data_IF_097289320884
#
_entry.id   IF_097289320884
#
_cell.length_a   1.000
_cell.length_b   1.000
_cell.length_c   1.000
_cell.angle_alpha   90.00
_cell.angle_beta   90.00
_cell.angle_gamma   90.00
#
_symmetry.space_group_name_H-M   'P 1'
#
loop_
_entity.id
_entity.type
_entity.pdbx_description
1 polymer ?
#
# COMPACT_ATOMS: atom_id res chain seq x y z
N UNK A 1 -6.30 -0.13 13.71
CA UNK A 1 -5.95 -1.49 14.14
C UNK A 1 -4.70 -2.20 13.38
N UNK A 2 -4.81 -1.72 11.71
CA UNK A 2 -4.04 -2.14 11.00
C UNK A 2 -2.34 -1.53 11.13
N UNK A 3 -2.56 0.14 11.51
CA UNK A 3 -1.39 0.93 12.11
C UNK A 3 -0.01 0.94 13.02
N UNK A 4 -0.35 -0.07 13.86
CA UNK A 4 0.16 -0.69 14.75
C UNK A 4 0.95 -1.96 14.18
N UNK A 5 0.44 -2.71 13.47
CA UNK A 5 1.25 -3.60 12.53
C UNK A 5 1.89 -3.03 11.55
N UNK A 6 1.44 -2.21 11.16
CA UNK A 6 2.74 -1.28 10.15
C UNK A 6 3.99 -0.89 10.58
N UNK A 7 3.78 -0.49 11.65
CA UNK A 7 5.09 -0.02 12.62
C UNK A 7 5.98 -1.54 13.01
N UNK A 8 5.96 -2.02 12.98
CA UNK A 8 6.38 -3.57 13.25
C UNK A 8 7.86 -3.91 12.00
N UNK A 9 9.01 -3.22 12.65
CA UNK A 9 10.09 -3.41 11.62
C UNK A 9 10.11 -4.54 10.72
N UNK A 10 9.46 -5.75 11.60
CA UNK A 10 9.67 -6.99 11.08
C UNK A 10 8.61 -7.92 9.98
N UNK A 11 7.82 -6.63 9.14
CA UNK A 11 6.77 -6.94 8.61
C UNK A 11 7.90 -7.68 6.90
N UNK A 12 7.02 -8.38 6.64
CA UNK A 12 7.47 -8.76 4.96
C UNK A 12 6.48 -8.07 4.13
N UNK A 13 7.16 -8.05 2.64
CA UNK A 13 6.70 -7.71 1.81
C UNK A 13 5.23 -8.04 1.68
N UNK A 14 5.44 -9.66 1.78
CA UNK A 14 4.09 -10.64 1.78
C UNK A 14 2.88 -10.76 2.75
N UNK A 15 3.47 -10.08 4.29
CA UNK A 15 2.61 -9.61 5.41
C UNK A 15 1.93 -8.63 5.27
N UNK A 16 2.47 -7.34 4.50
CA UNK A 16 2.16 -6.22 4.01
C UNK A 16 0.95 -6.61 2.96
N UNK A 17 1.14 -7.31 1.89
CA UNK A 17 0.16 -7.44 0.74
C UNK A 17 -0.74 -8.25 1.23
N UNK A 18 -0.86 -9.06 2.18
CA UNK A 18 -1.93 -9.78 2.61
C UNK A 18 -2.98 -8.50 3.53
N UNK A 19 -2.36 -7.47 4.29
CA UNK A 19 -2.77 -6.65 5.22
C UNK A 19 -3.63 -5.47 3.81
N UNK A 20 -3.33 -5.39 3.18
CA UNK A 20 -3.50 -4.58 1.87
C UNK A 20 -5.11 -4.84 1.13
N UNK A 21 -4.80 -6.15 0.99
CA UNK A 21 -5.88 -7.19 0.32
C UNK A 21 -6.82 -7.15 1.59
N UNK A 22 -6.90 -6.90 2.55
CA UNK A 22 -7.96 -6.66 3.34
C UNK A 22 -8.74 -5.40 3.55
N UNK A 23 -8.23 -4.41 2.73
CA UNK A 23 -8.69 -3.23 2.29
C UNK A 23 -8.53 -2.57 0.92
N UNK A 24 -10.14 -2.85 0.50
CA UNK A 24 -10.08 -2.43 -1.11
C UNK A 24 -9.66 -1.15 -1.87
N UNK A 25 -10.17 0.05 -0.53
CA UNK A 25 -9.27 1.10 -0.97
C UNK A 25 -7.95 1.54 -1.13
N UNK A 26 -7.20 0.72 0.23
CA UNK A 26 -5.81 0.35 0.19
C UNK A 26 -5.30 -0.34 -1.22
N UNK A 27 -5.92 -0.95 -1.62
CA UNK A 27 -5.48 -1.81 -2.46
C UNK A 27 -5.59 -1.13 -3.97
N UNK A 28 -6.83 -0.38 -3.89
CA UNK A 28 -7.10 0.62 -5.18
C UNK A 28 -5.42 1.71 -5.07
N UNK A 29 -5.48 1.93 -4.39
CA UNK A 29 -4.58 3.09 -3.90
C UNK A 29 -2.96 2.37 -4.26
N UNK A 30 -2.36 1.74 -4.13
CA UNK A 30 -1.36 0.99 -4.16
C UNK A 30 -1.27 1.12 -5.38
N UNK A 31 -2.46 0.18 -6.57
CA UNK A 31 -2.13 -0.52 -7.64
C UNK A 31 -2.38 0.87 -8.67
N UNK A 32 -2.83 1.99 -8.05
CA UNK A 32 -2.47 3.51 -8.73
C UNK A 32 -1.08 3.97 -8.54
N UNK A 33 -0.75 3.75 -7.55
CA UNK A 33 0.45 4.05 -7.26
C UNK A 33 1.82 3.55 -8.23
N UNK A 34 1.57 2.22 -7.82
CA UNK A 34 2.58 1.14 -8.37
C UNK A 34 2.30 1.72 -9.97
N UNK A 35 1.40 1.74 -10.65
CA UNK A 35 1.08 2.17 -12.43
C UNK A 35 1.51 3.76 -12.41
N UNK A 36 1.48 4.49 -11.60
CA UNK A 36 2.49 5.73 -12.05
C UNK A 36 3.39 6.01 -12.79
N UNK A 37 3.83 6.64 -13.49
CA UNK A 37 4.47 7.03 -14.13
C UNK A 37 6.18 7.04 -13.77
N UNK A 38 6.07 7.52 -12.44
CA UNK A 38 7.28 7.47 -11.76
C UNK A 38 7.44 5.67 -11.13
N UNK A 39 6.35 5.29 -11.03
CA UNK A 39 6.71 3.46 -10.52
C UNK A 39 6.64 2.79 -11.95
N UNK A 40 6.07 3.31 -12.38
CA UNK A 40 5.90 2.18 -13.86
C UNK A 40 6.58 3.08 -15.46
N UNK A 41 7.91 3.44 -15.27
CA UNK A 41 7.90 3.88 -16.79
C UNK A 41 7.79 3.60 -17.62
N UNK A 42 7.56 2.36 -17.66
CA UNK A 42 7.26 0.75 -18.78
C UNK A 42 5.64 0.84 -19.12
N UNK A 43 4.87 1.31 -18.16
CA UNK A 43 3.64 1.34 -19.05
C UNK A 43 2.49 0.14 -18.81
N UNK A 44 3.30 -1.18 -18.16
CA UNK A 44 2.94 -2.94 -18.45
C UNK A 44 2.04 -2.24 -17.13
N UNK A 45 0.62 -2.59 -17.23
CA UNK A 45 -0.05 -2.65 -16.44
C UNK A 45 -0.13 -3.16 -15.24
N UNK A 46 0.30 -3.41 -14.08
CA UNK A 46 0.29 -3.83 -12.64
C UNK A 46 -1.03 -4.00 -12.19
N UNK A 47 -1.46 -5.43 -12.03
CA UNK A 47 -3.13 -5.52 -11.62
C UNK A 47 -2.95 -6.56 -10.80
N UNK A 48 -1.98 -6.90 -9.84
CA UNK A 48 -1.66 -7.55 -8.81
C UNK A 48 -1.16 -6.90 -7.69
N UNK A 49 -1.17 -7.17 -6.49
CA UNK A 49 -0.83 -6.47 -5.22
C UNK A 49 0.59 -7.16 -5.13
N UNK A 50 1.23 -8.14 -5.46
CA UNK A 50 2.27 -9.43 -5.31
C UNK A 50 2.92 -8.37 -6.13
N UNK A 51 3.01 -8.00 -7.20
CA UNK A 51 3.74 -7.64 -8.44
C UNK A 51 3.62 -6.00 -8.01
N UNK A 52 2.64 -5.11 -7.40
CA UNK A 52 2.88 -3.90 -7.27
C UNK A 52 4.04 -3.73 -5.69
N UNK A 53 3.66 -4.82 -4.87
CA UNK A 53 4.82 -5.01 -3.64
C UNK A 53 5.84 -5.10 -3.83
N UNK A 54 6.46 -6.06 -5.06
CA UNK A 54 7.47 -6.54 -5.97
C UNK A 54 8.12 -4.92 -6.26
N UNK A 55 7.22 -4.05 -7.10
CA UNK A 55 7.67 -2.98 -7.67
C UNK A 55 7.96 -1.61 -7.14
N UNK A 56 7.25 -1.75 -5.77
CA UNK A 56 7.11 -0.64 -4.67
C UNK A 56 8.27 -0.84 -3.45
N UNK A 57 8.45 -2.08 -3.04
CA UNK A 57 9.36 -2.46 -1.99
C UNK A 57 8.53 -2.15 -0.67
N UNK A 58 8.52 -2.69 0.30
CA UNK A 58 7.88 -2.47 1.70
C UNK A 58 7.64 -1.13 2.36
N UNK A 59 8.96 -0.51 2.01
CA UNK A 59 8.99 0.89 2.69
C UNK A 59 7.85 1.79 2.00
N UNK A 60 7.99 2.06 0.88
CA UNK A 60 6.76 2.72 0.37
C UNK A 60 5.27 2.30 0.67
N UNK A 61 5.07 0.89 0.45
CA UNK A 61 3.67 -0.01 0.99
C UNK A 61 3.33 0.19 2.37
N UNK A 62 4.87 0.81 3.78
CA UNK A 62 4.55 1.22 4.68
C UNK A 62 3.88 2.90 4.63
N UNK A 63 4.78 3.74 3.98
CA UNK A 63 4.20 5.14 3.75
C UNK A 63 2.79 5.02 3.46
N UNK A 64 2.39 4.29 2.01
CA UNK A 64 1.30 4.70 1.85
C UNK A 64 -0.07 4.01 2.74
N UNK A 65 0.07 2.94 3.59
CA UNK A 65 -0.69 2.33 4.43
C UNK A 65 -1.15 3.26 5.43
N UNK A 66 0.28 4.00 6.09
CA UNK A 66 -0.10 4.87 7.49
C UNK A 66 -0.87 6.20 6.93
N UNK A 67 -0.31 6.85 5.41
CA UNK A 67 -1.12 7.83 4.84
C UNK A 67 -2.78 7.75 4.92
N UNK A 68 -3.05 6.26 4.19
CA UNK A 68 -4.32 5.84 4.36
C UNK A 68 -5.28 5.91 5.73
N UNK A 69 -4.67 5.49 6.56
CA UNK A 69 -5.21 5.19 7.76
C UNK A 69 -5.21 6.89 8.64
N UNK A 70 -4.19 7.11 8.42
CA UNK A 70 -4.00 8.99 8.81
C UNK A 70 -5.68 9.53 8.06
N UNK A 71 -5.55 9.58 6.46
CA UNK A 71 -6.62 10.32 5.96
C UNK A 71 -8.43 9.69 6.52
N UNK A 72 -8.03 8.79 6.77
CA UNK A 72 -9.70 7.73 7.28
C UNK A 72 -9.73 8.38 8.34
N UNK A 73 -8.86 8.40 9.44
CA UNK A 73 -9.19 8.93 10.73
C UNK A 73 -9.40 10.24 10.83
N UNK A 74 -8.62 10.94 9.72
CA UNK A 74 -9.29 12.52 9.81
C UNK A 74 -10.48 12.94 9.49
N UNK A 75 -10.69 11.81 8.69
CA UNK A 75 -12.68 11.97 7.96
C UNK A 75 -13.55 11.46 8.87
N UNK A 76 -13.42 10.55 10.17
CA UNK A 76 -14.09 10.32 10.90
C UNK A 76 -14.61 10.77 12.11
N UNK A 77 -13.20 12.60 12.38
CA UNK A 77 -13.79 13.09 13.21
C UNK A 77 -14.41 14.73 12.20
N UNK A 78 -14.55 14.68 11.11
CA UNK A 78 -15.21 15.63 10.74
C UNK A 78 -16.88 14.90 10.21
#
# INVERSE_FOLDING_TARGET
MIGFILEASYLTAQDIAKIILQDASMTTRVLRLANSSYYNPTGQAINSITRAVIRLGSGVLRRVCLSCELIEHSMAVA
#
